data_IF_472116302294
#
_entry.id   IF_472116302294
#
_cell.length_a   1.000
_cell.length_b   1.000
_cell.length_c   1.000
_cell.angle_alpha   90.00
_cell.angle_beta   90.00
_cell.angle_gamma   90.00
#
_symmetry.space_group_name_H-M   'P 1'
#
loop_
_entity.id
_entity.type
_entity.pdbx_description
1 polymer ?
#
# COMPACT_ATOMS: atom_id res chain seq x y z
N UNK A 1 12.00 8.13 -16.99
CA UNK A 1 11.32 8.32 -16.21
C UNK A 1 12.25 8.88 -14.88
N UNK A 2 11.81 10.38 -14.73
CA UNK A 2 12.67 10.80 -13.86
C UNK A 2 12.34 10.44 -12.07
N UNK A 3 13.55 10.46 -11.93
CA UNK A 3 13.97 9.91 -10.45
C UNK A 3 13.71 10.92 -9.85
N UNK A 4 13.09 11.79 -9.15
CA UNK A 4 12.63 13.01 -7.73
C UNK A 4 14.15 12.49 -7.16
N UNK A 5 14.58 13.80 -6.86
CA UNK A 5 16.05 14.23 -6.85
C UNK A 5 16.34 13.39 -5.09
N UNK A 6 15.07 13.37 -4.22
CA UNK A 6 14.68 12.72 -3.18
C UNK A 6 15.74 11.61 -3.35
N UNK A 7 15.24 10.86 -4.01
CA UNK A 7 15.76 9.16 -3.77
C UNK A 7 16.85 8.99 -3.84
N UNK A 8 17.97 9.59 -4.59
CA UNK A 8 19.81 10.33 -4.08
C UNK A 8 19.92 10.37 -3.14
N UNK A 9 19.45 11.03 -2.01
CA UNK A 9 19.79 10.61 -0.82
C UNK A 9 19.15 10.10 0.37
N UNK A 10 18.44 9.22 0.18
CA UNK A 10 17.83 8.23 0.77
C UNK A 10 18.59 6.96 1.14
N UNK A 11 18.52 6.98 2.52
CA UNK A 11 19.06 5.12 3.10
C UNK A 11 18.42 4.04 3.04
N UNK A 12 16.75 4.22 2.87
CA UNK A 12 15.69 3.50 2.60
C UNK A 12 14.91 3.47 1.69
N UNK A 13 14.41 2.60 0.93
CA UNK A 13 13.30 2.88 -0.05
C UNK A 13 11.91 1.69 0.23
N UNK A 14 10.92 2.10 -0.08
CA UNK A 14 9.54 1.89 0.19
C UNK A 14 9.41 1.49 -0.93
N UNK A 15 9.52 0.11 -1.53
CA UNK A 15 8.41 -0.11 -3.22
C UNK A 15 7.36 -0.38 -2.75
N UNK A 16 5.88 0.37 -3.73
CA UNK A 16 5.17 0.22 -3.84
C UNK A 16 4.77 0.33 -5.27
N UNK A 17 3.08 -0.57 -5.23
CA UNK A 17 2.26 -1.03 -6.41
C UNK A 17 2.23 0.74 -7.22
N UNK A 18 1.32 1.92 -6.34
CA UNK A 18 1.01 3.07 -7.01
C UNK A 18 0.82 3.47 -6.04
N UNK A 19 0.13 5.02 -6.60
CA UNK A 19 0.65 6.23 -5.64
C UNK A 19 -0.35 5.87 -4.42
N UNK A 20 -1.78 5.13 -4.46
CA UNK A 20 -2.24 4.80 -3.02
C UNK A 20 -1.70 4.65 -2.13
N UNK A 21 -1.22 3.52 -2.40
CA UNK A 21 -0.51 2.45 -1.72
C UNK A 21 1.17 4.00 -0.64
N UNK A 22 1.31 4.32 -1.49
CA UNK A 22 2.31 5.80 -1.34
C UNK A 22 1.64 6.88 -0.26
N UNK A 23 0.80 7.12 -0.58
CA UNK A 23 -0.05 8.14 0.11
C UNK A 23 -0.60 7.66 1.74
N UNK A 24 -0.94 6.22 1.76
CA UNK A 24 -1.25 5.52 2.68
C UNK A 24 0.04 5.49 3.66
N UNK A 25 0.55 5.10 3.41
CA UNK A 25 2.01 4.79 4.11
C UNK A 25 2.57 5.98 4.98
N UNK A 26 2.32 7.15 3.99
CA UNK A 26 2.88 8.51 4.05
C UNK A 26 1.98 9.07 5.78
N UNK A 27 0.37 9.19 5.38
CA UNK A 27 -0.44 9.33 6.18
C UNK A 27 -0.09 8.52 7.38
N UNK A 28 0.21 7.19 7.50
CA UNK A 28 0.30 6.77 8.40
C UNK A 28 1.52 7.12 9.48
N UNK A 29 2.76 6.70 8.66
CA UNK A 29 4.06 7.57 9.06
C UNK A 29 3.86 9.15 9.28
N UNK A 30 3.02 10.18 9.18
CA UNK A 30 2.79 11.32 9.62
C UNK A 30 2.10 10.85 11.20
N UNK A 31 1.16 10.17 11.46
CA UNK A 31 0.10 10.20 12.12
C UNK A 31 0.79 9.40 13.54
N UNK A 32 2.11 8.55 12.84
CA UNK A 32 2.97 7.80 13.89
C UNK A 32 4.31 8.97 14.57
N UNK A 33 4.48 10.25 14.23
CA UNK A 33 5.29 11.00 14.48
C UNK A 33 6.48 11.10 13.63
N UNK A 34 6.45 9.88 12.55
CA UNK A 34 7.80 9.85 11.86
C UNK A 34 7.51 10.69 10.77
N UNK A 35 9.11 11.44 10.48
CA UNK A 35 9.26 12.37 9.80
C UNK A 35 9.93 11.48 8.45
N UNK A 36 9.46 10.97 7.02
CA UNK A 36 10.55 9.93 6.40
C UNK A 36 11.68 10.54 5.52
N UNK A 37 11.22 12.08 5.33
CA UNK A 37 12.08 12.63 4.78
C UNK A 37 13.39 13.08 6.01
N UNK A 38 13.46 13.70 6.93
CA UNK A 38 14.10 13.54 7.92
C UNK A 38 15.10 12.40 8.19
N UNK A 39 13.91 11.01 8.12
CA UNK A 39 14.64 9.53 7.96
C UNK A 39 15.48 9.05 6.79
N UNK A 40 15.45 9.35 6.16
CA UNK A 40 15.67 9.56 4.52
C UNK A 40 15.17 8.22 4.07
N UNK A 41 13.61 8.29 4.42
CA UNK A 41 13.22 7.03 4.10
C UNK A 41 12.07 7.33 2.54
N UNK A 42 12.66 6.78 1.75
CA UNK A 42 11.53 7.09 0.07
C UNK A 42 10.05 5.84 0.12
N UNK A 43 8.99 6.42 -0.40
CA UNK A 43 8.70 5.75 -0.54
C UNK A 43 7.88 5.28 -2.32
N UNK A 44 8.55 4.56 -2.76
CA UNK A 44 8.45 4.65 -4.50
C UNK A 44 7.75 3.71 -5.11
N UNK A 45 6.65 4.66 -5.60
CA UNK A 45 5.28 4.25 -6.67
C UNK A 45 5.93 3.13 -7.97
N UNK A 46 5.60 2.10 -7.80
CA UNK A 46 6.40 1.99 -8.98
C UNK A 46 6.08 2.02 -10.38
N UNK A 47 4.65 2.05 -10.35
CA UNK A 47 3.79 1.90 -11.38
C UNK A 47 3.24 0.71 -12.19
N UNK A 48 3.15 -0.24 -10.98
CA UNK A 48 2.77 -1.45 -10.95
C UNK A 48 4.20 -2.89 -10.58
N UNK A 49 3.07 -3.86 -10.09
CA UNK A 49 4.01 -4.93 -9.42
C UNK A 49 4.79 -5.33 -10.28
N UNK A 50 5.10 -5.65 -11.91
CA UNK A 50 5.72 -6.61 -12.82
C UNK A 50 7.03 -5.18 -12.50
N UNK A 51 7.47 -4.15 -12.22
CA UNK A 51 8.30 -3.11 -12.31
C UNK A 51 9.36 -3.63 -11.05
N UNK A 52 8.85 -4.37 -10.19
CA UNK A 52 9.43 -4.56 -8.67
C UNK A 52 11.27 -5.03 -9.13
N UNK A 53 11.53 -5.96 -10.10
CA UNK A 53 12.61 -5.86 -10.51
C UNK A 53 13.76 -5.00 -11.37
N UNK A 54 12.77 -4.23 -11.69
CA UNK A 54 13.63 -3.26 -12.35
C UNK A 54 14.18 -2.14 -10.96
N UNK A 55 13.26 -1.88 -9.85
CA UNK A 55 13.35 -0.81 -8.92
C UNK A 55 14.21 -2.09 -7.62
N UNK A 56 14.64 -2.98 -7.16
CA UNK A 56 15.58 -4.16 -6.82
C UNK A 56 16.67 -4.00 -7.43
N UNK A 57 16.73 -3.96 -9.05
CA UNK A 57 18.16 -3.92 -8.94
C UNK A 57 18.44 -2.45 -9.15
N UNK A 58 18.17 -1.41 -8.94
CA UNK A 58 18.59 0.04 -8.96
C UNK A 58 18.92 0.48 -7.27
N UNK A 59 17.62 0.11 -6.63
CA UNK A 59 17.81 0.56 -5.12
C UNK A 59 18.09 -0.65 -4.09
N UNK A 60 18.49 -1.68 -4.69
CA UNK A 60 19.25 -2.75 -3.72
C UNK A 60 20.51 -3.51 -3.61
N UNK A 61 20.76 -4.18 -3.44
CA UNK A 61 22.51 -4.16 -3.31
C UNK A 61 23.32 -4.43 -5.05
N UNK A 62 22.57 -4.28 -6.18
CA UNK A 62 23.42 -3.92 -7.01
C UNK A 62 23.32 -3.15 -7.39
N UNK A 63 22.61 -1.79 -7.22
CA UNK A 63 22.55 -0.60 -7.51
C UNK A 63 23.21 0.53 -6.35
N UNK A 64 22.07 1.33 -5.74
CA UNK A 64 22.56 2.27 -4.70
C UNK A 64 22.44 1.56 -3.37
N UNK A 65 22.55 0.56 -3.33
CA UNK A 65 22.54 -0.80 -1.93
C UNK A 65 21.89 -0.02 -0.78
N UNK A 66 20.51 0.59 -1.25
CA UNK A 66 19.89 1.04 -0.05
C UNK A 66 19.34 0.14 0.95
N UNK A 67 19.03 0.09 1.96
CA UNK A 67 17.95 -0.75 2.39
C UNK A 67 16.48 -1.21 1.80
N UNK A 68 16.01 -1.77 1.46
CA UNK A 68 14.71 -1.76 0.51
C UNK A 68 13.61 -2.94 1.57
N UNK A 69 12.11 -2.43 1.30
CA UNK A 69 11.38 -2.85 1.83
C UNK A 69 10.36 -2.91 0.76
N UNK A 70 9.18 -3.36 1.14
CA UNK A 70 8.18 -3.64 -0.04
C UNK A 70 6.70 -4.11 0.54
N UNK A 71 5.49 -3.36 -0.42
CA UNK A 71 4.35 -3.92 0.31
C UNK A 71 3.71 -4.24 -1.19
N UNK A 72 2.98 -5.01 -1.68
CA UNK A 72 2.31 -5.49 -2.50
C UNK A 72 0.64 -6.09 -2.34
N UNK A 73 0.06 -6.56 -3.39
CA UNK A 73 -1.49 -6.85 -3.00
C UNK A 73 -1.21 -8.81 -3.32
N UNK A 74 -2.41 -9.59 -2.77
CA UNK A 74 -1.85 -10.77 -3.04
C UNK A 74 -1.56 -11.27 -4.60
N UNK A 75 -2.40 -10.82 -4.85
CA UNK A 75 -2.20 -10.86 -6.68
C UNK A 75 -0.95 -10.61 -7.40
N UNK A 76 -0.03 -10.42 -6.56
CA UNK A 76 1.07 -9.59 -6.52
C UNK A 76 2.66 -10.36 -6.34
N UNK A 77 2.25 -11.01 -5.26
CA UNK A 77 2.91 -11.37 -4.48
C UNK A 77 4.02 -12.51 -5.31
N UNK A 78 3.41 -13.28 -6.31
CA UNK A 78 4.16 -14.05 -7.41
C UNK A 78 5.59 -13.07 -7.93
N UNK A 79 5.23 -11.76 -8.32
CA UNK A 79 6.26 -10.89 -9.00
C UNK A 79 7.19 -10.74 -8.14
N UNK A 80 6.77 -10.32 -6.77
CA UNK A 80 7.73 -9.44 -5.83
C UNK A 80 8.61 -10.65 -5.26
N UNK A 81 8.15 -12.00 -5.40
CA UNK A 81 8.83 -13.36 -5.25
C UNK A 81 9.79 -13.66 -5.99
N UNK A 82 9.06 -13.78 -6.86
CA UNK A 82 10.75 -13.55 -8.25
C UNK A 82 11.85 -12.36 -8.75
N UNK A 83 10.89 -11.63 -8.27
CA UNK A 83 12.10 -10.34 -8.16
C UNK A 83 12.99 -10.73 -6.93
N UNK A 84 13.13 -10.58 -5.55
CA UNK A 84 13.41 -10.84 -4.98
C UNK A 84 14.42 -11.49 -5.07
N UNK A 85 14.33 -13.31 -5.42
CA UNK A 85 15.38 -14.26 -5.76
C UNK A 85 15.88 -13.59 -6.73
N UNK A 86 16.10 -12.76 -7.66
CA UNK A 86 16.72 -12.53 -8.92
C UNK A 86 17.13 -11.79 -8.76
N UNK A 87 17.07 -10.63 -7.10
CA UNK A 87 17.78 -9.91 -6.90
C UNK A 87 18.76 -9.90 -6.43
N UNK A 88 18.79 -11.52 -5.97
CA UNK A 88 19.87 -12.43 -4.85
C UNK A 88 19.59 -12.55 -3.54
N UNK A 89 18.34 -12.14 -3.21
CA UNK A 89 17.61 -11.57 -2.18
C UNK A 89 17.55 -13.07 -1.13
N UNK A 90 17.53 -14.27 -1.82
CA UNK A 90 17.32 -16.28 -1.12
C UNK A 90 17.03 -16.64 -2.81
N UNK A 91 16.31 -17.82 -1.88
CA UNK A 91 15.76 -18.55 -3.00
C UNK A 91 14.53 -19.14 -2.58
N UNK A 92 13.34 -20.10 -3.22
CA UNK A 92 12.12 -20.91 -2.68
C UNK A 92 11.56 -19.71 -1.55
N UNK A 93 11.63 -18.39 -1.70
CA UNK A 93 10.96 -17.52 -0.80
C UNK A 93 9.81 -18.30 -0.14
N UNK A 94 9.33 -18.13 1.04
CA UNK A 94 7.75 -18.25 1.16
C UNK A 94 7.34 -17.12 1.85
N UNK A 95 6.31 -16.38 1.94
CA UNK A 95 5.75 -15.50 2.63
C UNK A 95 6.79 -14.49 3.51
N UNK A 96 6.83 -15.81 5.06
CA UNK A 96 7.63 -15.36 5.52
C UNK A 96 8.98 -15.35 5.89
N UNK A 97 9.78 -15.58 4.68
CA UNK A 97 11.21 -15.20 4.31
C UNK A 97 11.13 -13.52 3.55
N UNK A 98 9.65 -13.33 2.64
CA UNK A 98 9.77 -12.08 1.87
C UNK A 98 9.45 -10.97 3.61
N UNK A 99 8.45 -11.42 4.94
CA UNK A 99 8.49 -10.34 5.56
C UNK A 99 9.67 -10.26 6.37
N UNK A 100 10.65 -11.12 6.81
CA UNK A 100 11.93 -10.85 7.05
C UNK A 100 12.49 -9.83 6.45
N UNK A 101 12.62 -9.96 4.99
CA UNK A 101 13.12 -9.27 3.84
C UNK A 101 12.77 -7.82 3.93
N UNK A 102 11.45 -7.59 4.78
CA UNK A 102 10.66 -6.10 4.71
C UNK A 102 9.89 -6.42 3.86
N UNK A 103 9.13 -7.28 2.94
CA UNK A 103 8.47 -7.10 2.17
C UNK A 103 7.20 -7.82 2.28
N UNK A 104 5.86 -6.88 2.74
CA UNK A 104 4.65 -7.58 3.35
C UNK A 104 3.75 -7.35 2.07
N UNK A 105 2.65 -8.38 2.11
CA UNK A 105 1.66 -9.09 0.91
C UNK A 105 -0.02 -8.59 2.24
N UNK A 106 -0.20 -7.67 1.48
CA UNK A 106 -1.77 -8.06 1.96
C UNK A 106 -2.44 -8.80 1.75
N UNK A 107 -4.14 -9.28 2.43
CA UNK A 107 -4.73 -10.41 2.49
C UNK A 107 -5.19 -10.40 0.94
N UNK A 108 -5.60 -8.89 0.42
CA UNK A 108 -6.32 -8.85 -0.79
C UNK A 108 -5.22 -8.14 -1.20
N UNK A 109 -5.85 -6.87 -0.94
CA UNK A 109 -5.36 -5.54 -1.21
C UNK A 109 -5.55 -4.64 -0.52
N UNK A 110 -5.12 -3.00 -0.87
CA UNK A 110 -4.74 -2.29 0.74
C UNK A 110 -6.42 -1.29 0.62
N UNK A 111 -6.76 -1.28 0.12
CA UNK A 111 -8.83 -1.02 0.13
C UNK A 111 -9.04 -2.25 1.32
N UNK A 112 -8.77 -3.46 0.93
CA UNK A 112 -9.42 -4.27 2.03
C UNK A 112 -8.76 -4.59 3.17
N UNK A 113 -7.61 -3.97 3.35
CA UNK A 113 -7.02 -4.17 4.58
C UNK A 113 -7.31 -2.87 5.79
N UNK A 114 -7.46 -1.73 4.96
CA UNK A 114 -7.97 -0.88 5.67
C UNK A 114 -9.12 -0.11 6.03
N UNK A 115 -10.50 -1.50 4.85
CA UNK A 115 -11.77 -1.63 5.57
C UNK A 115 -12.03 -2.31 6.20
N UNK A 116 -11.17 -4.05 6.43
CA UNK A 116 -11.57 -4.52 7.66
C UNK A 116 -10.74 -4.19 8.56
N UNK A 117 -9.88 -3.15 8.96
CA UNK A 117 -9.35 -2.32 10.34
C UNK A 117 -10.34 -1.49 10.94
N UNK A 118 -11.00 -0.66 9.89
CA UNK A 118 -11.72 0.21 10.05
C UNK A 118 -13.49 -0.12 10.59
N UNK A 119 -14.03 -1.31 9.73
CA UNK A 119 -15.26 -1.54 9.82
C UNK A 119 -15.52 -0.51 8.66
N UNK A 120 -17.06 -1.29 7.88
CA UNK A 120 -17.69 -0.18 6.93
C UNK A 120 -18.03 0.54 7.72
N UNK A 121 -18.82 0.61 8.98
CA UNK A 121 -19.98 2.00 9.54
C UNK A 121 -18.54 3.39 9.09
N UNK A 122 -17.25 3.23 9.34
CA UNK A 122 -16.41 4.12 9.84
C UNK A 122 -15.84 4.22 8.28
N UNK A 123 -16.04 3.63 7.29
CA UNK A 123 -15.55 3.53 6.19
C UNK A 123 -16.85 4.79 5.43
N UNK A 124 -17.77 4.24 5.59
CA UNK A 124 -19.07 5.22 5.37
C UNK A 124 -19.16 6.49 5.76
N UNK A 125 -18.62 7.03 6.80
CA UNK A 125 -18.46 8.25 7.59
C UNK A 125 -17.32 8.74 6.83
N UNK A 126 -16.15 8.11 6.28
CA UNK A 126 -15.23 9.00 5.73
C UNK A 126 -14.88 9.31 4.06
N UNK A 127 -16.09 8.00 3.33
CA UNK A 127 -17.08 8.50 1.99
C UNK A 127 -17.85 9.79 2.74
N UNK A 128 -18.28 9.98 3.70
CA UNK A 128 -19.79 11.31 3.51
C UNK A 128 -18.89 12.39 3.75
N UNK A 129 -17.55 12.24 4.43
CA UNK A 129 -16.93 13.69 4.53
C UNK A 129 -15.81 14.43 3.58
N UNK A 130 -16.11 13.08 2.15
CA UNK A 130 -15.51 13.40 1.23
C UNK A 130 -16.59 14.15 0.05
N UNK A 131 -18.01 14.05 1.14
CA UNK A 131 -19.23 14.37 -0.01
C UNK A 131 -19.70 13.33 -1.29
N UNK A 132 -18.78 12.06 -0.80
CA UNK A 132 -19.27 10.87 -1.97
C UNK A 132 -20.61 10.05 -1.23
N UNK A 133 -20.96 9.74 -0.15
CA UNK A 133 -22.39 9.20 0.03
C UNK A 133 -22.99 8.67 -1.13
N UNK A 134 -24.02 9.69 -1.76
CA UNK A 134 -24.91 9.51 -2.39
C UNK A 134 -25.08 8.94 -3.42
N UNK A 135 -23.29 9.13 -3.72
CA UNK A 135 -22.71 8.37 -5.33
C UNK A 135 -22.45 6.67 -4.64
N UNK A 136 -21.97 6.87 -3.47
CA UNK A 136 -21.42 5.36 -2.56
C UNK A 136 -23.44 4.56 -2.59
N UNK A 137 -24.49 5.41 -2.03
CA UNK A 137 -25.73 4.94 -1.93
C UNK A 137 -26.24 4.39 -3.25
N UNK A 138 -25.82 5.15 -4.28
CA UNK A 138 -26.71 5.41 -5.52
C UNK A 138 -25.51 3.82 -6.17
N UNK A 139 -24.31 3.39 -6.13
CA UNK A 139 -23.49 2.22 -6.71
C UNK A 139 -24.45 1.21 -5.68
N UNK A 140 -24.86 1.01 -4.58
CA UNK A 140 -25.13 -0.20 -3.88
C UNK A 140 -26.64 -0.43 -4.17
N UNK A 141 -27.45 0.55 -4.76
CA UNK A 141 -28.79 -0.07 -5.54
C UNK A 141 -28.59 -0.81 -7.01
N UNK A 142 -27.47 -1.08 -7.21
CA UNK A 142 -27.35 -1.59 -8.46
C UNK A 142 -27.39 -3.26 -8.52
N UNK A 143 -27.91 -3.63 -9.80
CA UNK A 143 -28.63 -5.09 -9.40
C UNK A 143 -27.47 -6.19 -9.06
N UNK A 144 -26.37 -5.87 -9.43
CA UNK A 144 -25.29 -6.72 -9.16
C UNK A 144 -24.52 -6.26 -7.68
N UNK A 145 -24.85 -5.20 -7.12
CA UNK A 145 -24.02 -5.38 -5.78
C UNK A 145 -24.89 -4.98 -5.09
N UNK A 146 -26.50 -4.67 -4.35
CA UNK A 146 -27.04 -4.95 -3.99
C UNK A 146 -27.56 -6.09 -2.88
N UNK A 147 -26.95 -7.21 -3.70
CA UNK A 147 -26.83 -8.77 -2.73
C UNK A 147 -25.65 -8.91 -1.90
N UNK A 148 -24.48 -7.73 -2.41
CA UNK A 148 -23.00 -8.54 -1.72
C UNK A 148 -22.97 -8.33 -0.72
N UNK A 149 -22.02 -8.18 0.17
CA UNK A 149 -21.82 -7.38 1.78
C UNK A 149 -21.48 -6.07 1.35
N UNK A 150 -20.97 -5.35 2.51
CA UNK A 150 -21.01 -4.29 2.74
C UNK A 150 -19.70 -3.71 2.36
N UNK A 151 -18.54 -4.60 2.60
CA UNK A 151 -17.25 -4.73 2.40
C UNK A 151 -17.30 -4.85 1.16
N UNK A 152 -17.35 -5.95 0.53
CA UNK A 152 -17.44 -6.12 -1.16
C UNK A 152 -18.28 -4.86 -1.76
N UNK A 153 -19.29 -4.12 -1.54
CA UNK A 153 -19.10 -3.33 -1.85
C UNK A 153 -18.60 -1.68 -1.84
N UNK A 154 -17.83 -1.34 -0.82
CA UNK A 154 -17.06 -0.58 -0.61
C UNK A 154 -15.46 -0.62 -1.31
N UNK A 155 -14.91 -1.82 -1.30
CA UNK A 155 -14.02 -2.27 -2.03
C UNK A 155 -13.95 -1.66 -3.45
N UNK A 156 -15.05 -2.26 -4.22
CA UNK A 156 -15.53 -2.07 -5.50
C UNK A 156 -16.09 -0.50 -5.66
N UNK A 157 -16.38 0.04 -4.96
CA UNK A 157 -16.78 1.43 -5.20
C UNK A 157 -15.24 2.40 -5.55
N UNK A 158 -14.41 1.89 -4.57
CA UNK A 158 -13.18 2.54 -4.48
C UNK A 158 -12.44 1.84 -5.53
N UNK A 159 -12.52 0.55 -5.94
CA UNK A 159 -11.88 0.50 -7.57
C UNK A 159 -12.69 1.21 -8.52
N UNK A 160 -13.75 1.75 -8.34
CA UNK A 160 -14.37 2.49 -9.79
C UNK A 160 -14.18 3.22 -10.13
N UNK A 161 -12.70 4.39 -10.18
CA UNK A 161 -12.46 5.41 -10.81
C UNK A 161 -10.83 5.38 -9.76
N UNK A 162 -9.96 5.65 -10.40
CA UNK A 162 -8.37 6.14 -10.21
C UNK A 162 -8.45 6.64 -9.43
N UNK A 163 -8.52 8.14 -9.34
CA UNK A 163 -8.71 9.13 -8.35
C UNK A 163 -9.18 9.34 -7.26
N UNK A 164 -10.31 8.07 -7.28
CA UNK A 164 -11.19 7.90 -5.57
C UNK A 164 -9.92 7.25 -5.01
N UNK A 165 -9.30 5.91 -5.73
CA UNK A 165 -8.28 5.15 -4.77
C UNK A 165 -7.38 5.93 -4.19
N UNK A 166 -7.01 6.77 -5.26
CA UNK A 166 -5.70 7.54 -4.63
C UNK A 166 -6.18 8.91 -3.11
N UNK A 167 -7.09 8.86 -3.49
CA UNK A 167 -7.85 10.60 -2.28
C UNK A 167 -8.44 9.85 -1.59
N UNK A 168 -9.16 8.72 -1.45
CA UNK A 168 -9.48 7.88 -0.61
C UNK A 168 -8.38 6.95 0.70
N UNK A 169 -6.93 6.93 0.04
CA UNK A 169 -6.45 6.18 0.86
C UNK A 169 -5.73 6.43 2.00
N UNK A 170 -5.40 8.14 2.09
CA UNK A 170 -5.05 8.88 2.42
C UNK A 170 -5.88 8.67 3.94
N UNK A 171 -6.94 8.89 3.95
CA UNK A 171 -8.34 9.88 4.24
C UNK A 171 -8.95 8.51 5.38
N UNK A 172 -8.97 7.22 4.81
CA UNK A 172 -8.99 5.87 5.35
C UNK A 172 -8.09 5.67 6.78
N UNK A 173 -6.95 5.86 6.46
CA UNK A 173 -5.46 5.79 7.60
C UNK A 173 -5.44 6.53 7.85
N UNK A 174 -6.18 8.33 8.03
CA UNK A 174 -6.29 9.30 9.05
C UNK A 174 -7.40 8.96 9.89
N UNK A 175 -7.98 7.88 9.41
CA UNK A 175 -9.73 7.09 10.11
C UNK A 175 -8.99 6.25 11.05
N UNK A 176 -7.75 5.70 10.77
CA UNK A 176 -7.48 4.19 11.68
C UNK A 176 -7.36 4.79 13.01
N UNK A 177 -7.38 3.58 14.13
CA UNK A 177 -7.39 3.25 15.30
C UNK A 177 -5.52 3.15 14.99
N UNK A 178 -4.75 3.59 15.75
CA UNK A 178 -3.24 3.07 15.57
C UNK A 178 -3.15 2.12 16.29
N UNK A 179 -3.84 1.73 17.08
CA UNK A 179 -3.43 0.46 18.20
C UNK A 179 -4.10 -0.91 16.72
N UNK A 180 -4.89 -0.45 15.81
CA UNK A 180 -5.53 -1.93 15.18
C UNK A 180 -5.04 -1.40 13.46
N UNK A 181 -4.01 -0.73 13.44
CA UNK A 181 -2.78 -0.56 12.17
C UNK A 181 -2.64 -2.18 11.57
N UNK A 182 -3.23 -2.43 10.12
CA UNK A 182 -3.11 -3.96 9.41
C UNK A 182 -1.52 -3.99 9.26
N UNK A 183 -1.70 -5.33 9.76
CA UNK A 183 -0.11 -5.89 9.67
C UNK A 183 0.93 -5.35 9.12
N UNK A 184 0.49 -5.76 7.05
CA UNK A 184 1.22 -5.32 6.35
C UNK A 184 1.83 -3.94 6.24
N UNK A 185 0.68 -2.92 6.41
CA UNK A 185 1.44 -1.09 6.72
C UNK A 185 2.37 -1.27 7.88
N UNK A 186 1.95 -1.94 9.02
CA UNK A 186 2.74 -1.65 9.87
C UNK A 186 4.39 -2.00 9.89
N UNK A 187 4.31 -3.40 9.36
CA UNK A 187 5.73 -4.23 9.85
C UNK A 187 6.58 -3.43 8.08
N UNK A 188 5.73 -2.97 7.23
CA UNK A 188 6.77 -2.44 6.02
C UNK A 188 7.63 -1.04 6.80
N UNK A 189 6.79 -0.28 7.29
CA UNK A 189 7.21 1.00 8.37
C UNK A 189 7.75 0.43 9.03
N UNK A 190 7.81 -0.58 9.72
CA UNK A 190 8.84 -0.77 11.52
C UNK A 190 9.64 -1.44 10.74
N UNK A 191 9.93 -1.54 9.65
CA UNK A 191 10.93 -2.04 8.74
C UNK A 191 12.52 -0.83 8.30
N UNK A 192 11.68 0.21 8.15
CA UNK A 192 12.50 1.18 7.48
C UNK A 192 12.89 1.87 8.19
#
# INVERSE_FOLDING_TARGET
>A
MEIKADAIRAQAAVLVEGVSDQLALQALARRRGRNLDAERVSIVPMGGATNIRTFLHRFGPQGFDLKVAGLCDAAEEGDFRRGLERAGLGSNLTRTDMERLGFYVCVADLEDELIRALGAAAVERAIDAQGELEQFRTFQRQPQWRARTREAQLRRFFGTHSGRKIESAATLVDALDLTRVPRPLDGVLAYV
#
